data_IF_444321071790
#
_entry.id   IF_444321071790
#
_cell.length_a   1.000
_cell.length_b   1.000
_cell.length_c   1.000
_cell.angle_alpha   90.00
_cell.angle_beta   90.00
_cell.angle_gamma   90.00
#
_symmetry.space_group_name_H-M   'P 1'
#
loop_
_entity.id
_entity.type
_entity.pdbx_description
1 polymer ?
#
# COMPACT_ATOMS: atom_id res chain seq x y z
N UNK A 1 -12.35 -3.90 -12.35
CA UNK A 1 -11.53 -3.54 -11.17
C UNK A 1 -10.76 -5.00 -11.08
N UNK A 2 -9.48 -5.14 -10.99
CA UNK A 2 -8.73 -6.46 -11.40
C UNK A 2 -7.70 -6.44 -10.15
N UNK A 3 -7.74 -6.92 -9.13
CA UNK A 3 -6.94 -7.22 -8.04
C UNK A 3 -5.61 -8.11 -8.73
N UNK A 4 -4.27 -7.51 -8.55
CA UNK A 4 -3.18 -7.79 -9.69
C UNK A 4 -1.70 -8.60 -8.63
N UNK A 5 -1.50 -9.11 -9.17
CA UNK A 5 0.07 -10.23 -8.41
C UNK A 5 1.13 -9.52 -8.80
N UNK A 6 1.49 -8.96 -8.09
CA UNK A 6 3.24 -8.61 -8.23
C UNK A 6 4.09 -9.76 -7.41
N UNK A 7 4.79 -10.62 -8.72
CA UNK A 7 5.54 -11.74 -8.23
C UNK A 7 7.25 -11.19 -7.91
N UNK A 8 8.00 -11.66 -6.88
CA UNK A 8 9.33 -11.45 -6.60
C UNK A 8 9.49 -10.39 -5.84
N UNK A 9 8.51 -10.29 -5.04
CA UNK A 9 8.66 -8.81 -3.60
C UNK A 9 7.33 -9.50 -2.96
N UNK A 10 7.92 -8.88 -1.65
CA UNK A 10 6.90 -8.76 -0.43
C UNK A 10 6.57 -7.38 -0.14
N UNK A 11 5.49 -7.59 1.11
CA UNK A 11 5.08 -6.22 1.88
C UNK A 11 6.32 -5.83 2.92
N UNK A 12 6.58 -4.64 3.03
CA UNK A 12 7.29 -4.52 3.74
C UNK A 12 6.45 -2.88 4.58
N UNK A 13 7.25 -2.66 5.89
CA UNK A 13 6.93 -1.67 6.80
C UNK A 13 8.01 -0.84 7.08
N UNK A 14 8.16 0.41 6.38
CA UNK A 14 10.28 1.13 6.90
C UNK A 14 9.45 2.31 7.53
N UNK A 15 10.52 2.48 8.51
CA UNK A 15 11.07 4.41 8.77
C UNK A 15 9.36 4.54 9.92
N UNK A 16 9.70 5.78 10.26
CA UNK A 16 8.94 6.29 11.58
C UNK A 16 8.28 7.52 10.91
N UNK A 17 7.34 7.60 10.60
CA UNK A 17 6.04 8.48 9.96
C UNK A 17 5.37 9.18 11.12
N UNK A 18 5.21 10.57 11.07
CA UNK A 18 4.80 11.23 11.69
C UNK A 18 2.81 11.54 11.69
N UNK A 19 2.74 11.54 10.10
CA UNK A 19 1.65 11.43 9.42
C UNK A 19 0.76 10.66 9.90
N UNK A 20 1.25 9.06 9.64
CA UNK A 20 0.40 8.25 10.01
C UNK A 20 0.78 7.30 11.66
N UNK A 21 1.56 8.16 12.27
CA UNK A 21 2.25 7.25 13.67
C UNK A 21 2.93 6.17 13.65
N UNK A 22 3.50 5.65 12.82
CA UNK A 22 4.14 4.34 12.25
C UNK A 22 4.59 4.29 11.13
N UNK A 23 5.40 3.18 10.43
CA UNK A 23 6.21 2.61 9.47
C UNK A 23 5.60 2.40 8.32
N UNK A 24 5.49 2.80 7.50
CA UNK A 24 5.33 3.48 5.81
C UNK A 24 5.24 1.62 5.10
N UNK A 25 3.99 1.80 4.33
CA UNK A 25 3.66 0.37 3.30
C UNK A 25 5.59 0.44 2.26
N UNK A 26 5.85 -0.25 1.73
CA UNK A 26 6.59 -0.37 0.79
C UNK A 26 6.76 -1.85 0.32
N UNK A 27 7.58 -1.95 -0.97
CA UNK A 27 7.37 -3.63 -1.34
C UNK A 27 9.49 -3.69 -1.20
N UNK A 28 10.00 -5.04 -1.05
CA UNK A 28 10.70 -5.09 -1.13
C UNK A 28 11.53 -7.04 -1.95
N UNK A 29 12.43 -6.76 -2.38
CA UNK A 29 12.31 -8.20 -2.97
C UNK A 29 12.85 -8.92 -2.35
N UNK A 30 12.04 -10.54 -3.24
CA UNK A 30 12.25 -11.62 -2.44
C UNK A 30 11.68 -12.58 -3.31
N UNK A 31 12.39 -13.56 -3.92
CA UNK A 31 12.71 -14.47 -4.97
C UNK A 31 10.93 -15.14 -5.38
N UNK A 32 10.60 -15.70 -3.78
CA UNK A 32 9.15 -16.37 -3.81
C UNK A 32 8.09 -15.89 -3.27
N UNK A 33 8.23 -14.22 -2.84
CA UNK A 33 7.45 -13.47 -2.55
C UNK A 33 6.53 -13.16 -3.57
N UNK A 34 5.18 -12.28 -2.93
CA UNK A 34 4.27 -11.71 -3.78
C UNK A 34 3.61 -10.42 -3.22
N UNK A 35 2.81 -9.89 -3.95
CA UNK A 35 2.53 -8.84 -3.29
C UNK A 35 0.68 -8.55 -4.10
N UNK A 36 -0.11 -8.85 -3.73
CA UNK A 36 -1.46 -8.29 -4.36
C UNK A 36 -1.48 -6.62 -4.06
N UNK A 37 -2.33 -5.87 -4.57
CA UNK A 37 -2.39 -4.32 -5.15
C UNK A 37 -3.82 -4.65 -6.13
N UNK A 38 -3.98 -3.16 -6.32
CA UNK A 38 -4.49 -2.47 -7.11
C UNK A 38 -4.03 -1.76 -8.25
N UNK A 39 -4.32 -2.07 -9.63
CA UNK A 39 -4.53 -0.82 -10.67
C UNK A 39 -5.33 0.17 -10.63
N UNK A 40 -4.65 1.06 -10.40
CA UNK A 40 -5.65 2.56 -11.18
C UNK A 40 -5.27 3.32 -12.71
N UNK A 41 -5.66 3.57 -13.45
CA UNK A 41 -5.44 4.58 -14.34
C UNK A 41 -5.77 5.79 -14.13
N UNK A 42 -4.61 6.34 -14.61
CA UNK A 42 -4.29 8.08 -14.06
C UNK A 42 -3.81 8.81 -15.30
N UNK A 43 -4.17 9.77 -15.15
CA UNK A 43 -3.85 10.81 -16.39
C UNK A 43 -2.25 11.02 -16.43
N UNK A 44 -1.73 10.98 -17.35
CA UNK A 44 -0.24 11.26 -17.58
C UNK A 44 0.40 12.58 -16.79
N UNK A 45 -0.50 13.53 -16.54
CA UNK A 45 -0.66 14.94 -16.28
C UNK A 45 -0.50 15.03 -14.88
N UNK A 46 -0.90 13.92 -14.03
CA UNK A 46 -1.02 13.82 -12.44
C UNK A 46 0.39 13.06 -11.73
N UNK A 47 1.37 12.45 -12.86
CA UNK A 47 2.20 11.77 -12.61
C UNK A 47 3.47 12.82 -11.57
N UNK A 48 3.23 14.29 -12.24
CA UNK A 48 4.40 15.02 -11.19
C UNK A 48 3.42 15.24 -9.96
N UNK A 49 2.29 15.17 -9.50
CA UNK A 49 2.04 15.25 -8.65
C UNK A 49 1.76 14.32 -7.80
N UNK A 50 1.88 12.96 -8.18
CA UNK A 50 2.20 11.75 -7.52
C UNK A 50 3.42 11.89 -7.07
N UNK A 51 4.25 12.12 -7.95
CA UNK A 51 5.91 11.86 -7.35
C UNK A 51 6.37 13.02 -6.48
N UNK A 52 5.26 13.91 -6.16
CA UNK A 52 5.33 14.87 -5.44
C UNK A 52 4.88 14.41 -3.78
N UNK A 53 3.78 13.81 -3.87
CA UNK A 53 3.59 12.78 -2.94
C UNK A 53 4.05 11.79 -2.15
N UNK A 54 5.11 11.67 -3.30
CA UNK A 54 6.15 10.22 -3.06
C UNK A 54 7.44 10.60 -2.71
N UNK A 55 7.88 11.95 -2.11
CA UNK A 55 9.23 12.61 -2.42
C UNK A 55 10.03 11.26 -1.42
N UNK A 56 9.61 10.62 -0.68
CA UNK A 56 10.52 9.23 -0.08
C UNK A 56 10.56 8.31 -0.47
N UNK A 57 9.77 7.60 -1.68
CA UNK A 57 10.12 6.93 -2.69
C UNK A 57 10.76 6.54 -3.98
N UNK A 58 11.56 5.68 -4.03
CA UNK A 58 11.87 5.83 -5.75
C UNK A 58 10.98 5.21 -6.44
N UNK A 59 10.30 6.13 -7.56
CA UNK A 59 9.22 5.75 -8.69
C UNK A 59 10.05 4.43 -9.41
N UNK A 60 9.44 3.09 -9.50
CA UNK A 60 9.34 1.89 -10.49
C UNK A 60 8.75 1.77 -11.12
N UNK A 61 8.79 0.50 -12.15
CA UNK A 61 7.94 0.21 -13.22
C UNK A 61 8.32 -1.31 -12.97
N UNK A 62 7.21 -1.73 -12.74
CA UNK A 62 6.71 -3.59 -12.49
C UNK A 62 6.11 -4.20 -13.23
N UNK A 63 6.05 -5.37 -13.28
CA UNK A 63 4.79 -6.15 -14.25
C UNK A 63 4.29 -6.64 -12.88
N UNK A 64 2.86 -6.70 -13.30
CA UNK A 64 1.99 -7.45 -12.34
C UNK A 64 1.54 -8.20 -13.84
N UNK A 65 0.49 -9.13 -12.88
CA UNK A 65 -0.10 -10.58 -13.92
C UNK A 65 -1.71 -9.25 -13.20
N UNK A 66 -2.64 -10.02 -13.82
CA UNK A 66 -3.75 -9.16 -13.66
C UNK A 66 -4.59 -10.77 -13.23
N UNK A 67 -6.01 -11.05 -12.52
CA UNK A 67 -6.56 -12.14 -12.90
C UNK A 67 -6.51 -13.21 -13.79
N UNK A 68 -6.62 -12.50 -14.91
CA UNK A 68 -6.81 -13.00 -16.56
C UNK A 68 -5.56 -13.50 -17.36
N UNK A 69 -4.64 -13.72 -16.29
CA UNK A 69 -3.23 -13.87 -16.57
C UNK A 69 -2.38 -12.70 -17.27
N UNK A 70 -3.31 -11.47 -17.99
CA UNK A 70 -2.42 -10.31 -18.84
C UNK A 70 -1.15 -10.08 -17.80
N UNK A 71 0.18 -9.48 -18.56
CA UNK A 71 1.20 -8.58 -18.00
C UNK A 71 0.93 -7.47 -18.31
N UNK A 72 0.68 -6.57 -17.47
CA UNK A 72 0.64 -5.23 -17.66
C UNK A 72 1.93 -4.48 -16.73
N UNK A 73 2.46 -3.59 -17.21
CA UNK A 73 3.46 -2.68 -16.91
C UNK A 73 2.92 -1.54 -16.11
N UNK A 74 3.06 -1.68 -14.39
CA UNK A 74 2.55 -0.50 -13.86
C UNK A 74 3.65 0.15 -12.76
N UNK A 75 3.53 1.82 -13.35
CA UNK A 75 4.09 2.15 -12.11
C UNK A 75 3.40 2.22 -10.81
N UNK A 76 4.80 1.72 -9.77
CA UNK A 76 4.61 1.85 -8.33
C UNK A 76 6.00 2.55 -7.30
N UNK A 77 5.56 2.94 -6.32
CA UNK A 77 6.57 3.62 -5.32
C UNK A 77 7.14 2.36 -4.26
N UNK A 78 8.58 2.79 -4.10
CA UNK A 78 8.91 2.10 -3.08
C UNK A 78 9.69 2.66 -2.27
N UNK A 79 9.95 2.57 -1.02
CA UNK A 79 10.69 3.41 0.13
C UNK A 79 12.18 3.51 -0.44
N UNK A 80 12.66 4.46 -1.09
CA UNK A 80 14.18 4.73 -1.07
C UNK A 80 15.12 3.87 -0.09
N UNK A 81 16.51 3.36 0.01
CA UNK A 81 17.47 2.77 0.85
C UNK A 81 17.68 3.66 2.30
N UNK A 82 17.55 3.17 3.09
CA UNK A 82 18.37 3.44 4.70
C UNK A 82 17.01 3.94 5.54
N UNK A 83 15.54 3.48 4.88
CA UNK A 83 14.64 3.38 6.40
C UNK A 83 14.47 1.90 7.45
N UNK A 84 14.54 2.18 8.39
CA UNK A 84 14.78 0.88 8.59
C UNK A 84 13.50 0.15 8.82
N UNK A 85 13.39 -1.10 9.39
CA UNK A 85 11.90 -1.76 9.29
C UNK A 85 11.57 -1.21 10.26
N UNK A 86 9.66 -1.46 10.54
CA UNK A 86 9.27 -1.01 11.55
C UNK A 86 7.59 -1.48 11.56
N UNK A 87 6.89 -1.51 12.35
CA UNK A 87 5.51 -1.35 12.27
C UNK A 87 4.58 -0.37 12.18
N UNK A 88 3.67 -0.70 11.25
CA UNK A 88 2.52 0.15 10.63
C UNK A 88 1.56 0.46 12.15
N UNK A 89 1.07 1.38 12.06
CA UNK A 89 -0.15 2.17 13.02
C UNK A 89 -1.26 1.01 13.06
N UNK A 90 -2.21 0.95 14.10
CA UNK A 90 -3.16 -0.09 13.95
C UNK A 90 -4.02 1.20 13.07
N UNK A 91 -3.72 2.50 12.75
CA UNK A 91 -5.05 3.59 11.87
C UNK A 91 -4.56 3.10 10.46
N UNK A 92 -3.22 3.32 10.13
CA UNK A 92 -2.98 2.61 8.71
C UNK A 92 -3.24 1.56 8.53
N UNK A 93 -2.60 0.66 9.20
CA UNK A 93 -2.86 -0.99 8.77
C UNK A 93 -4.98 -1.05 8.62
N UNK A 94 -5.72 -0.11 9.54
CA UNK A 94 -7.08 -0.52 9.67
C UNK A 94 -7.18 -0.23 7.86
N UNK A 95 -6.47 0.95 7.37
CA UNK A 95 -6.97 1.47 5.65
C UNK A 95 -6.46 1.01 5.12
N UNK A 96 -5.01 0.11 5.07
CA UNK A 96 -5.17 -0.62 4.28
C UNK A 96 -6.22 -1.77 3.79
N UNK A 97 -6.36 -2.74 5.01
CA UNK A 97 -7.28 -3.82 5.24
C UNK A 97 -8.76 -3.48 4.26
N UNK A 98 -9.21 -2.15 4.88
CA UNK A 98 -10.05 -1.49 4.00
C UNK A 98 -10.10 -1.32 2.76
N UNK A 99 -9.04 -1.35 2.54
CA UNK A 99 -8.79 -0.90 0.96
C UNK A 99 -8.51 -2.14 -0.26
N UNK A 100 -8.33 -3.25 0.74
CA UNK A 100 -7.71 -4.74 0.37
C UNK A 100 -9.53 -5.39 0.13
N UNK A 101 -10.45 -4.95 1.35
CA UNK A 101 -11.43 -5.61 1.22
C UNK A 101 -12.15 -4.65 0.02
N UNK A 102 -12.66 -4.00 0.19
CA UNK A 102 -13.06 -2.76 -1.26
C UNK A 102 -13.03 -3.13 -2.31
N UNK A 103 -11.61 -3.51 -2.98
CA UNK A 103 -11.54 -3.51 -4.15
C UNK A 103 -11.40 -5.26 -4.66
N UNK A 104 -11.83 -6.40 -3.38
CA UNK A 104 -12.18 -7.65 -3.34
C UNK A 104 -10.90 -8.20 -3.59
N UNK A 105 -9.90 -7.99 -3.14
CA UNK A 105 -8.26 -8.39 -3.36
C UNK A 105 -8.65 -10.10 -2.65
N UNK A 106 -8.04 -10.98 -2.60
CA UNK A 106 -8.18 -12.41 -2.48
C UNK A 106 -8.08 -12.70 -1.11
N UNK A 107 -9.01 -13.26 -0.29
CA UNK A 107 -9.63 -13.17 0.80
C UNK A 107 -8.28 -13.95 1.76
N UNK A 108 -7.18 -14.94 1.19
CA UNK A 108 -6.30 -15.26 1.78
C UNK A 108 -5.17 -13.99 1.73
N UNK A 109 -5.39 -13.04 0.90
CA UNK A 109 -3.99 -12.20 1.01
C UNK A 109 -4.94 -11.12 2.22
N UNK A 110 -6.15 -10.77 2.41
CA UNK A 110 -6.56 -9.95 3.41
C UNK A 110 -6.36 -10.73 4.63
N UNK A 111 -6.77 -11.60 4.97
CA UNK A 111 -6.29 -12.49 6.19
C UNK A 111 -4.77 -12.55 6.42
N UNK A 112 -3.69 -12.44 4.99
CA UNK A 112 -2.81 -12.25 5.46
C UNK A 112 -2.20 -10.47 6.28
N UNK A 113 -2.92 -9.94 6.01
CA UNK A 113 -2.77 -8.23 5.91
C UNK A 113 -3.18 -8.21 7.66
N UNK A 114 -4.65 -8.37 7.55
CA UNK A 114 -5.43 -8.45 9.28
C UNK A 114 -4.20 -9.40 10.14
N UNK A 115 -3.73 -10.27 9.92
CA UNK A 115 -2.90 -10.39 10.71
C UNK A 115 -1.29 -10.34 11.12
N UNK A 116 -0.82 -9.30 10.49
CA UNK A 116 0.22 -7.87 10.45
C UNK A 116 0.13 -7.13 11.68
N UNK A 117 1.26 -7.57 12.47
CA UNK A 117 1.36 -6.93 13.87
C UNK A 117 1.68 -5.16 14.14
N UNK A 118 0.88 -4.38 14.36
CA UNK A 118 1.01 -3.06 14.20
C UNK A 118 1.84 -2.75 15.71
N UNK A 119 2.11 -1.03 15.86
CA UNK A 119 2.86 -0.51 17.02
C UNK A 119 1.89 -0.35 18.38
N UNK A 120 0.35 -0.73 18.21
CA UNK A 120 -0.02 -0.57 19.19
C UNK A 120 -0.69 1.07 19.18
N UNK A 121 -0.42 1.81 19.04
CA UNK A 121 -0.76 3.46 19.02
C UNK A 121 -2.17 3.25 18.86
N UNK A 122 -2.61 4.22 19.79
CA UNK A 122 -3.73 4.29 20.13
C UNK A 122 -4.64 5.80 20.67
N UNK A 123 -3.43 6.91 19.96
CA UNK A 123 -3.74 8.41 19.90
C UNK A 123 -4.39 8.86 18.87
N UNK A 124 -4.90 9.96 18.56
CA UNK A 124 -5.22 10.53 17.26
C UNK A 124 -4.57 10.60 16.35
N UNK A 125 -5.55 10.09 15.16
CA UNK A 125 -4.41 10.58 13.60
C UNK A 125 -5.19 10.88 12.87
N UNK A 126 -4.77 12.31 12.54
CA UNK A 126 -5.85 13.28 11.88
C UNK A 126 -6.14 12.81 10.42
N UNK A 127 -5.35 12.25 9.43
CA UNK A 127 -5.36 11.56 8.68
C UNK A 127 -6.24 10.50 8.24
N UNK A 128 -6.62 9.51 9.35
CA UNK A 128 -7.17 8.75 9.23
C UNK A 128 -8.51 9.19 9.57
N UNK A 129 -8.70 10.26 10.69
CA UNK A 129 -10.13 11.00 10.64
C UNK A 129 -10.52 11.52 9.41
N UNK A 130 -9.62 12.18 8.66
CA UNK A 130 -9.98 12.43 7.20
C UNK A 130 -10.69 11.71 6.40
N UNK A 131 -9.84 10.57 6.30
CA UNK A 131 -10.47 8.95 5.43
C UNK A 131 -11.52 8.80 5.76
N UNK A 132 -11.96 8.26 7.43
CA UNK A 132 -13.07 7.71 7.60
C UNK A 132 -14.19 8.92 7.51
N UNK A 133 -14.29 10.22 7.40
CA UNK A 133 -15.42 11.08 6.85
C UNK A 133 -15.54 10.70 5.22
N UNK A 134 -14.40 10.88 4.58
CA UNK A 134 -14.69 10.69 3.33
C UNK A 134 -15.38 9.18 2.90
N UNK A 135 -15.32 8.19 3.71
CA UNK A 135 -15.77 6.44 3.60
C UNK A 135 -16.97 7.25 3.88
N UNK A 136 -17.42 7.74 4.76
CA UNK A 136 -18.99 8.15 5.30
C UNK A 136 -19.71 8.57 4.22
N UNK A 137 -19.03 9.78 3.25
CA UNK A 137 -19.30 10.84 2.27
C UNK A 137 -20.32 10.12 1.40
N UNK A 138 -19.58 9.02 0.95
CA UNK A 138 -19.52 8.23 -0.12
C UNK A 138 -20.87 7.15 -0.35
N UNK A 139 -21.59 6.79 0.70
CA UNK A 139 -22.68 5.94 1.18
C UNK A 139 -23.79 6.78 0.69
#
# INVERSE_FOLDING_TARGET
MIGILLQGYILTFKGSWSRWRGAAASISKKNDGHVWGVIWEVDLGDIENLDRQETFYDAIEVPVSSISNEVLRCRTYKLSRGYKPGKPSPHYKDVIVRGARQNSLPAVYIAFLESLEDNGYAGEVEVYNSVMQLLQADN
#
